data_IF_223085137093
#
_entry.id   IF_223085137093
#
_cell.length_a   1.000
_cell.length_b   1.000
_cell.length_c   1.000
_cell.angle_alpha   90.00
_cell.angle_beta   90.00
_cell.angle_gamma   90.00
#
_symmetry.space_group_name_H-M   'P 1'
#
loop_
_entity.id
_entity.type
_entity.pdbx_description
1 polymer ?
#
# COMPACT_ATOMS: atom_id res chain seq x y z
N UNK A 1 -4.57 -17.85 26.40
CA UNK A 1 -5.01 -16.61 25.88
C UNK A 1 -4.77 -15.23 26.88
N UNK A 2 -3.88 -14.50 26.06
CA UNK A 2 -2.58 -13.00 26.79
C UNK A 2 -3.90 -12.37 27.74
N UNK A 3 -3.44 -11.93 28.49
CA UNK A 3 -4.79 -10.42 29.05
C UNK A 3 -4.51 -9.44 28.50
N UNK A 4 -3.49 -8.91 27.64
CA UNK A 4 -3.87 -7.83 26.56
C UNK A 4 -4.10 -8.22 25.43
N UNK A 5 -4.48 -8.74 24.86
CA UNK A 5 -5.36 -9.48 24.12
C UNK A 5 -6.28 -9.68 24.09
N UNK A 6 -7.06 -9.49 25.38
CA UNK A 6 -8.18 -9.55 25.38
C UNK A 6 -8.55 -8.38 26.04
N UNK A 7 -8.21 -7.03 26.62
CA UNK A 7 -7.88 -5.69 26.69
C UNK A 7 -7.87 -4.91 24.89
N UNK A 8 -7.18 -5.07 24.48
CA UNK A 8 -7.00 -5.01 23.12
C UNK A 8 -8.42 -5.06 22.27
N UNK A 9 -8.90 -6.42 21.86
CA UNK A 9 -10.46 -6.82 21.74
C UNK A 9 -11.01 -6.09 22.24
N UNK A 10 -11.14 -5.68 23.85
CA UNK A 10 -12.29 -4.61 24.15
C UNK A 10 -12.42 -3.48 23.53
N UNK A 11 -10.83 -2.87 23.17
CA UNK A 11 -10.77 -1.55 22.59
C UNK A 11 -11.09 -1.26 21.26
N UNK A 12 -10.87 -2.42 20.04
CA UNK A 12 -11.53 -2.38 18.70
C UNK A 12 -12.96 -2.90 18.72
N UNK A 13 -13.52 -3.17 19.96
CA UNK A 13 -15.06 -3.40 20.09
C UNK A 13 -15.73 -2.66 20.16
N UNK A 14 -15.17 -1.19 20.19
CA UNK A 14 -15.99 0.22 20.63
C UNK A 14 -15.90 1.05 19.49
N UNK A 15 -15.57 0.83 18.16
CA UNK A 15 -15.25 1.76 17.36
C UNK A 15 -16.33 1.04 15.92
N UNK A 16 -16.47 2.17 14.92
CA UNK A 16 -17.68 2.11 13.80
C UNK A 16 -16.46 1.43 12.93
N UNK A 17 -15.27 1.11 13.45
CA UNK A 17 -14.31 0.19 12.81
C UNK A 17 -14.74 -1.38 12.91
N UNK A 18 -15.25 -1.74 13.74
CA UNK A 18 -15.37 -3.13 14.15
C UNK A 18 -16.54 -3.64 13.15
N UNK A 19 -17.75 -3.14 12.80
CA UNK A 19 -18.42 -3.19 11.49
C UNK A 19 -17.73 -3.18 10.53
N UNK A 20 -17.22 -2.36 9.72
CA UNK A 20 -16.14 -2.25 8.90
C UNK A 20 -15.27 -3.71 8.22
N UNK A 21 -14.92 -3.73 9.83
CA UNK A 21 -13.87 -5.40 10.01
C UNK A 21 -14.94 -6.48 10.04
N UNK A 22 -16.08 -6.26 10.57
CA UNK A 22 -17.13 -7.70 10.21
C UNK A 22 -17.68 -7.53 9.03
N UNK A 23 -18.32 -6.81 8.07
CA UNK A 23 -18.78 -7.00 6.78
C UNK A 23 -17.72 -7.13 5.99
N UNK A 24 -15.91 -6.70 6.35
CA UNK A 24 -14.97 -7.01 5.61
C UNK A 24 -14.76 -8.77 5.51
N UNK A 25 -15.11 -9.33 7.05
CA UNK A 25 -14.82 -10.39 6.95
C UNK A 25 -15.77 -11.54 6.72
N UNK A 26 -17.47 -10.46 6.45
CA UNK A 26 -18.47 -11.46 5.86
C UNK A 26 -18.15 -11.54 4.67
N UNK A 27 -17.34 -10.38 3.46
CA UNK A 27 -17.83 -10.00 2.39
C UNK A 27 -16.62 -11.07 1.57
N UNK A 28 -15.51 -11.93 2.56
CA UNK A 28 -14.24 -12.97 1.81
C UNK A 28 -15.10 -13.97 1.81
N UNK A 29 -15.57 -14.18 0.71
CA UNK A 29 -16.89 -15.51 -0.06
C UNK A 29 -16.13 -16.66 0.20
N UNK A 30 -16.43 -18.11 1.14
CA UNK A 30 -15.45 -19.12 1.29
C UNK A 30 -16.06 -20.26 0.43
N UNK A 31 -14.85 -20.40 -0.70
CA UNK A 31 -15.80 -21.82 -1.57
C UNK A 31 -14.25 -22.67 -0.96
N UNK A 32 -15.41 -24.34 -0.46
CA UNK A 32 -14.62 -24.89 0.14
C UNK A 32 -14.77 -26.11 -1.21
N UNK A 33 -13.27 -26.56 -1.38
CA UNK A 33 -13.13 -27.50 -2.09
C UNK A 33 -13.33 -29.31 -1.45
N UNK A 34 -14.10 -29.68 -1.70
CA UNK A 34 -14.26 -31.20 -0.92
C UNK A 34 -12.95 -31.63 -0.19
N UNK A 35 -13.06 -31.90 1.03
CA UNK A 35 -11.76 -31.99 2.37
C UNK A 35 -11.93 -33.99 2.44
N UNK A 36 -10.65 -34.64 2.37
CA UNK A 36 -10.55 -35.63 2.89
C UNK A 36 -10.27 -35.93 4.15
N UNK A 37 -10.78 -36.98 4.85
CA UNK A 37 -10.43 -36.84 6.47
C UNK A 37 -9.19 -36.90 6.85
N UNK A 38 -8.06 -36.61 6.66
CA UNK A 38 -6.53 -36.29 7.15
C UNK A 38 -5.73 -35.63 6.02
N UNK A 39 -6.06 -34.53 6.78
CA UNK A 39 -4.93 -33.23 6.18
C UNK A 39 -3.79 -32.97 7.27
N UNK A 40 -2.78 -32.28 7.02
CA UNK A 40 -1.67 -32.23 8.07
C UNK A 40 -1.52 -30.25 7.83
N UNK A 41 -2.12 -30.01 7.03
CA UNK A 41 -2.46 -28.76 6.93
C UNK A 41 -3.16 -27.87 6.62
N UNK A 42 -4.09 -26.74 6.82
CA UNK A 42 -4.98 -26.11 6.78
C UNK A 42 -4.77 -24.73 6.06
N UNK A 43 -4.61 -24.77 4.74
CA UNK A 43 -3.77 -23.62 3.82
C UNK A 43 -5.12 -22.87 3.35
N UNK A 44 -4.96 -21.15 3.26
CA UNK A 44 -6.16 -20.48 3.01
C UNK A 44 -5.67 -19.45 1.54
N UNK A 45 -5.88 -19.73 0.20
CA UNK A 45 -5.52 -19.09 -0.77
C UNK A 45 -6.15 -17.56 -0.70
N UNK A 46 -5.42 -16.80 -0.67
CA UNK A 46 -5.85 -15.57 -0.47
C UNK A 46 -5.77 -15.02 -1.81
N UNK A 47 -6.77 -14.72 -2.64
CA UNK A 47 -6.96 -14.26 -4.16
C UNK A 47 -7.57 -12.69 -4.14
N UNK A 48 -7.15 -12.13 -5.24
CA UNK A 48 -7.72 -10.92 -4.77
C UNK A 48 -8.84 -10.45 -6.91
N UNK A 49 -10.29 -10.27 -6.44
CA UNK A 49 -10.86 -10.03 -7.90
C UNK A 49 -10.24 -8.76 -8.44
N UNK A 50 -10.14 -8.05 -7.97
CA UNK A 50 -9.46 -6.77 -8.51
C UNK A 50 -8.26 -7.45 -9.48
N UNK A 51 -7.98 -6.73 -10.98
CA UNK A 51 -6.75 -7.26 -11.45
C UNK A 51 -6.57 -6.28 -12.36
N UNK A 52 -6.27 -4.57 -11.63
CA UNK A 52 -5.60 -3.84 -11.87
C UNK A 52 -5.69 -2.52 -11.10
N UNK A 53 -4.79 -3.05 -10.51
CA UNK A 53 -4.89 -2.69 -9.02
C UNK A 53 -2.76 -2.28 -9.09
N UNK A 54 -2.27 -1.38 -7.77
CA UNK A 54 -0.82 -0.70 -7.71
C UNK A 54 -0.97 -1.84 -6.38
N UNK A 55 0.48 -2.28 -6.43
CA UNK A 55 1.47 -3.40 -5.23
C UNK A 55 0.57 -2.71 -4.00
N UNK A 56 0.78 -1.33 -3.95
CA UNK A 56 -0.05 -1.06 -2.37
C UNK A 56 -0.88 -1.23 -2.06
N UNK A 57 -2.08 -0.96 -3.29
CA UNK A 57 -3.92 -1.91 -3.61
C UNK A 57 -3.66 -3.23 -3.49
N UNK A 58 -3.17 -3.91 -2.88
CA UNK A 58 -2.57 -5.21 -2.80
C UNK A 58 -2.22 -5.51 -1.76
N UNK A 59 -1.12 -4.84 -1.10
CA UNK A 59 -0.62 -4.42 0.09
C UNK A 59 -2.25 -4.49 1.28
N UNK A 60 -2.73 -3.57 0.88
CA UNK A 60 -3.53 -2.78 1.60
C UNK A 60 -4.89 -4.01 1.91
N UNK A 61 -5.20 -4.32 0.75
CA UNK A 61 -6.07 -5.27 1.41
C UNK A 61 -5.82 -6.97 1.24
N UNK A 62 -4.26 -7.62 1.43
CA UNK A 62 -4.36 -8.92 1.89
C UNK A 62 -3.96 -8.27 3.74
N UNK A 63 -3.60 -7.25 3.63
CA UNK A 63 -3.40 -7.43 5.13
C UNK A 63 -4.63 -8.15 5.96
N UNK A 64 -5.55 -7.36 5.66
CA UNK A 64 -7.12 -8.29 6.53
C UNK A 64 -7.32 -9.37 6.19
N UNK A 65 -7.43 -9.63 5.31
CA UNK A 65 -7.24 -11.22 4.45
C UNK A 65 -6.45 -12.18 5.46
N UNK A 66 -5.15 -11.91 5.21
CA UNK A 66 -4.11 -12.40 6.02
C UNK A 66 -4.03 -12.95 7.89
N UNK A 67 -4.47 -11.45 8.31
CA UNK A 67 -5.19 -11.64 9.57
C UNK A 67 -6.34 -12.89 9.65
N UNK A 68 -7.43 -12.46 8.93
CA UNK A 68 -8.45 -13.56 8.84
C UNK A 68 -8.38 -14.91 8.76
N UNK A 69 -7.25 -15.35 7.84
CA UNK A 69 -6.46 -16.82 7.67
C UNK A 69 -6.17 -17.32 9.30
N UNK A 70 -5.09 -16.29 9.57
CA UNK A 70 -4.25 -16.78 10.79
C UNK A 70 -5.69 -16.76 11.75
N UNK A 71 -6.38 -15.66 12.28
CA UNK A 71 -7.08 -16.63 13.19
C UNK A 71 -8.15 -17.33 13.13
N UNK A 72 -8.32 -18.10 12.13
CA UNK A 72 -9.26 -19.15 11.75
C UNK A 72 -8.11 -20.77 11.69
N UNK A 73 -6.85 -20.11 12.14
CA UNK A 73 -5.76 -21.06 12.30
C UNK A 73 -5.09 -21.75 10.88
N UNK A 74 -5.41 -20.85 9.54
CA UNK A 74 -4.90 -21.33 8.27
C UNK A 74 -3.81 -20.63 8.35
N UNK A 75 -2.64 -21.44 7.08
CA UNK A 75 -1.71 -20.57 6.35
C UNK A 75 -2.08 -20.01 5.36
N UNK A 76 -2.04 -18.49 5.52
CA UNK A 76 -2.52 -17.59 4.17
C UNK A 76 -1.51 -17.91 3.40
N UNK A 77 -1.69 -18.19 2.47
CA UNK A 77 -0.50 -18.30 0.82
C UNK A 77 -1.30 -17.37 0.04
N UNK A 78 -0.78 -16.38 -0.34
CA UNK A 78 -1.21 -14.82 -1.50
C UNK A 78 -0.82 -15.24 -2.73
N UNK A 79 -1.94 -15.42 -3.50
CA UNK A 79 -1.91 -16.24 -4.87
C UNK A 79 -2.79 -15.16 -6.03
N UNK A 80 -1.20 -14.36 -6.56
CA UNK A 80 -1.74 -13.42 -7.38
C UNK A 80 -1.38 -13.88 -9.11
N UNK A 81 -0.97 -15.12 -8.81
CA UNK A 81 -0.81 -16.09 -10.02
C UNK A 81 -2.47 -16.31 -10.70
N UNK A 82 -3.74 -17.01 -10.15
CA UNK A 82 -4.26 -17.36 -10.37
C UNK A 82 -5.40 -16.16 -11.08
N UNK A 83 -5.46 -15.13 -10.64
CA UNK A 83 -6.28 -13.95 -10.81
C UNK A 83 -5.05 -12.61 -10.83
N UNK A 84 -4.64 -12.76 -12.04
CA UNK A 84 -3.29 -12.23 -12.04
C UNK A 84 -3.18 -10.23 -12.11
N UNK A 85 -2.63 -10.05 -12.22
CA UNK A 85 -2.61 -7.80 -11.91
C UNK A 85 -2.43 -7.42 -13.40
N UNK A 86 -3.36 -6.87 -13.79
CA UNK A 86 -3.36 -6.73 -15.43
C UNK A 86 -2.05 -5.36 -15.76
N UNK A 87 -1.82 -4.68 -14.45
CA UNK A 87 -0.51 -3.99 -14.62
C UNK A 87 0.70 -4.81 -14.72
N UNK A 88 0.78 -5.54 -14.51
CA UNK A 88 1.83 -7.26 -14.68
C UNK A 88 1.63 -8.14 -15.73
N UNK A 89 0.96 -7.93 -16.76
CA UNK A 89 0.19 -9.04 -17.95
C UNK A 89 1.25 -9.75 -18.23
N UNK A 90 2.66 -8.57 -18.73
CA UNK A 90 3.83 -9.93 -19.10
C UNK A 90 4.17 -11.19 -18.38
N UNK A 91 3.63 -11.03 -16.62
CA UNK A 91 4.15 -11.99 -15.55
C UNK A 91 2.93 -12.87 -15.54
N UNK A 92 1.82 -12.70 -16.37
CA UNK A 92 0.47 -13.63 -16.52
C UNK A 92 0.70 -14.72 -15.35
N UNK A 93 1.53 -15.39 -15.91
CA UNK A 93 2.29 -16.93 -15.09
C UNK A 93 2.73 -16.85 -13.83
N UNK A 94 3.29 -15.77 -13.22
CA UNK A 94 3.94 -16.07 -12.18
C UNK A 94 3.38 -15.29 -10.93
N UNK A 95 3.52 -16.10 -9.88
CA UNK A 95 2.55 -15.24 -8.43
C UNK A 95 3.76 -13.49 -8.41
N UNK A 96 2.65 -12.58 -8.79
CA UNK A 96 3.35 -11.36 -8.75
C UNK A 96 3.91 -10.69 -7.70
N UNK A 97 3.01 -11.48 -6.49
CA UNK A 97 2.99 -11.36 -5.23
C UNK A 97 4.62 -11.30 -5.01
N UNK A 98 4.97 -12.52 -5.13
CA UNK A 98 6.40 -12.72 -4.59
C UNK A 98 7.47 -12.17 -5.43
N UNK A 99 7.26 -11.17 -6.19
CA UNK A 99 8.35 -10.58 -7.04
C UNK A 99 9.13 -9.17 -5.94
N UNK A 100 8.24 -8.76 -4.88
CA UNK A 100 8.18 -8.30 -4.00
C UNK A 100 7.93 -8.43 -2.67
N UNK A 101 6.85 -9.29 -2.26
CA UNK A 101 7.12 -9.78 -1.44
C UNK A 101 7.43 -11.26 -0.59
N UNK A 102 8.15 -11.89 0.31
CA UNK A 102 7.75 -13.13 0.83
C UNK A 102 6.57 -13.49 1.05
N UNK A 103 6.03 -14.89 1.00
CA UNK A 103 4.46 -15.39 1.76
C UNK A 103 4.49 -15.02 3.18
N UNK A 104 3.55 -15.15 3.55
CA UNK A 104 3.27 -14.75 5.20
C UNK A 104 3.72 -15.26 5.65
N UNK A 105 3.48 -16.78 5.94
CA UNK A 105 4.40 -18.11 6.22
C UNK A 105 4.79 -19.20 6.12
N UNK A 106 5.85 -18.82 5.02
CA UNK A 106 7.21 -19.06 4.04
C UNK A 106 6.76 -20.27 3.55
N UNK A 107 5.48 -20.33 3.43
CA UNK A 107 4.81 -21.07 2.20
C UNK A 107 3.80 -20.56 0.73
N UNK A 108 4.61 -21.24 -0.40
CA UNK A 108 4.51 -20.63 -1.45
C UNK A 108 3.32 -21.67 -2.10
N UNK A 109 2.92 -20.99 -3.42
CA UNK A 109 2.04 -22.22 -4.19
C UNK A 109 2.62 -23.02 -4.81
N UNK A 110 3.60 -23.21 -5.22
CA UNK A 110 4.82 -24.63 -5.03
C UNK A 110 4.96 -25.80 -4.22
N UNK A 111 4.88 -25.09 -2.95
CA UNK A 111 4.72 -26.00 -1.75
C UNK A 111 3.55 -27.00 -0.84
N UNK A 112 2.13 -26.57 -1.87
CA UNK A 112 1.13 -27.10 -1.68
C UNK A 112 0.98 -28.22 -2.27
N UNK A 113 0.58 -29.20 -1.46
CA UNK A 113 0.56 -30.84 -1.65
C UNK A 113 -0.72 -31.24 -1.54
N UNK A 114 -2.14 -31.25 -2.49
CA UNK A 114 -3.09 -31.26 -2.94
C UNK A 114 -3.61 -33.13 -1.92
N UNK A 115 -2.70 -33.50 -2.28
CA UNK A 115 -3.50 -35.27 -0.80
C UNK A 115 -2.87 -34.72 0.20
N UNK A 116 -2.17 -33.91 0.66
CA UNK A 116 -1.94 -33.90 2.23
C UNK A 116 -2.35 -32.53 2.82
N UNK A 117 -2.93 -31.84 2.13
CA UNK A 117 -3.21 -30.05 2.73
C UNK A 117 -4.91 -30.07 2.38
N UNK A 118 -5.36 -29.26 3.32
CA UNK A 118 -6.91 -28.63 3.10
C UNK A 118 -6.69 -27.59 2.91
N UNK A 119 -6.86 -27.32 1.33
CA UNK A 119 -7.14 -25.74 0.81
C UNK A 119 -8.52 -25.14 0.75
N UNK A 120 -8.58 -24.00 1.60
CA UNK A 120 -9.74 -23.33 0.88
C UNK A 120 -9.21 -22.10 0.64
N UNK A 121 -9.82 -21.64 -0.63
CA UNK A 121 -9.73 -20.13 -1.23
C UNK A 121 -10.52 -19.19 -0.87
N UNK A 122 -9.69 -18.47 -0.64
CA UNK A 122 -10.88 -17.01 -0.20
C UNK A 122 -10.48 -16.02 -1.31
N UNK A 123 -11.84 -15.04 -1.40
CA UNK A 123 -11.19 -14.22 -2.79
C UNK A 123 -11.62 -12.54 -1.52
N UNK A 124 -10.67 -12.07 -1.57
CA UNK A 124 -11.29 -10.27 -1.12
C UNK A 124 -11.79 -9.51 -2.08
N UNK A 125 -13.06 -9.05 -2.02
CA UNK A 125 -14.34 -8.58 -2.70
C UNK A 125 -13.09 -7.10 -3.22
N UNK A 126 -13.65 -6.78 -4.50
CA UNK A 126 -13.75 -5.66 -5.04
C UNK A 126 -14.10 -4.37 -4.40
N UNK A 127 -14.20 -4.31 -3.14
CA UNK A 127 -14.93 -2.96 -1.98
C UNK A 127 -14.36 -3.39 -1.22
N UNK A 128 -12.89 -3.75 -1.31
CA UNK A 128 -12.10 -3.60 0.30
C UNK A 128 -12.01 -2.09 0.26
N UNK A 129 -12.40 -1.61 1.71
CA UNK A 129 -12.64 -0.25 1.81
C UNK A 129 -11.24 0.12 1.36
N UNK A 130 -11.34 1.58 1.02
CA UNK A 130 -9.95 2.27 0.14
C UNK A 130 -9.09 2.85 1.18
N UNK A 131 -9.63 2.47 2.33
CA UNK A 131 -8.51 3.08 3.86
C UNK A 131 -9.21 1.64 4.59
N UNK A 132 -7.67 0.90 5.24
CA UNK A 132 -7.83 -0.03 6.21
C UNK A 132 -7.40 1.08 7.08
N UNK A 133 -6.75 2.35 7.57
CA UNK A 133 -6.66 3.25 8.57
C UNK A 133 -7.04 4.13 8.69
N UNK A 134 -7.42 4.80 10.17
CA UNK A 134 -7.41 6.30 10.50
C UNK A 134 -6.33 6.52 10.57
N UNK A 135 -5.21 7.69 9.87
CA UNK A 135 -3.82 8.10 10.59
C UNK A 135 -4.04 8.46 12.06
N UNK A 136 -5.07 9.09 12.98
CA UNK A 136 -5.57 9.67 14.04
C UNK A 136 -5.31 8.34 15.29
N UNK A 137 -6.03 7.56 14.11
CA UNK A 137 -5.97 6.03 15.70
C UNK A 137 -4.74 5.79 15.92
N UNK A 138 -4.04 6.50 16.34
CA UNK A 138 -2.61 5.55 17.03
C UNK A 138 -2.88 3.99 17.20
N UNK A 139 -3.58 3.66 18.23
CA UNK A 139 -3.85 2.34 18.50
C UNK A 139 -3.87 1.52 17.01
N UNK A 140 -5.22 1.99 16.19
CA UNK A 140 -4.98 1.06 14.71
C UNK A 140 -4.04 1.38 14.49
N UNK A 141 -3.35 2.25 13.90
CA UNK A 141 -2.14 1.90 13.15
C UNK A 141 -1.09 1.46 13.59
N UNK A 142 -1.01 1.58 15.09
CA UNK A 142 0.11 0.54 15.76
C UNK A 142 -0.49 -1.03 15.58
N UNK A 143 -1.07 -1.48 15.59
CA UNK A 143 -1.63 -2.80 15.38
C UNK A 143 -1.38 -3.37 14.08
N UNK A 144 -1.68 -2.57 13.35
CA UNK A 144 -1.27 -3.28 11.85
C UNK A 144 -0.03 -2.60 11.28
N UNK A 145 0.99 -1.94 11.81
CA UNK A 145 2.58 -1.95 11.74
C UNK A 145 2.94 -3.22 12.27
N UNK A 146 2.57 -3.54 13.78
CA UNK A 146 3.24 -4.74 14.16
C UNK A 146 2.83 -6.02 13.96
N UNK A 147 1.09 -6.13 13.11
CA UNK A 147 1.23 -7.15 12.01
C UNK A 147 1.44 -7.19 10.75
N UNK A 148 1.80 -6.21 10.17
CA UNK A 148 2.34 -6.09 8.74
C UNK A 148 4.00 -6.58 8.84
N UNK A 149 4.76 -5.81 9.70
CA UNK A 149 5.75 -6.50 10.42
C UNK A 149 6.62 -7.81 10.51
N UNK A 150 5.04 -8.88 10.80
CA UNK A 150 5.50 -9.98 11.23
C UNK A 150 5.13 -10.26 9.94
N UNK A 151 3.86 -10.48 8.72
CA UNK A 151 3.57 -11.37 8.19
C UNK A 151 3.64 -10.94 6.69
N UNK A 152 4.53 -9.45 6.22
CA UNK A 152 4.31 -9.03 4.97
C UNK A 152 5.91 -8.38 5.27
N UNK A 153 6.76 -9.30 4.67
CA UNK A 153 8.41 -8.50 3.97
C UNK A 153 8.31 -8.61 2.71
N UNK A 154 9.03 -7.60 2.62
CA UNK A 154 10.24 -7.65 1.33
C UNK A 154 11.13 -8.48 1.51
N UNK A 155 11.30 -9.11 -0.03
CA UNK A 155 11.92 -10.04 -0.43
C UNK A 155 13.36 -9.68 0.19
N UNK A 156 14.35 -10.65 0.26
CA UNK A 156 15.95 -10.48 0.97
C UNK A 156 16.53 -8.70 -0.16
N UNK A 157 16.40 -9.55 -1.55
CA UNK A 157 16.79 -9.10 -2.64
C UNK A 157 16.13 -7.50 -2.16
N UNK A 158 15.32 -7.40 -2.15
CA UNK A 158 14.19 -5.99 -2.63
C UNK A 158 14.84 -5.34 -1.29
N UNK A 159 14.59 -5.64 -0.01
CA UNK A 159 14.94 -4.86 1.42
C UNK A 159 16.50 -4.69 1.07
N UNK A 160 17.39 -5.33 0.66
CA UNK A 160 18.79 -4.91 0.06
C UNK A 160 18.76 -3.46 -0.58
N UNK A 161 18.46 -3.71 -1.73
CA UNK A 161 17.81 -2.37 -2.68
C UNK A 161 17.06 -1.00 -1.79
N UNK A 162 16.27 -1.41 -1.39
CA UNK A 162 15.59 -0.16 -0.32
C UNK A 162 16.39 0.51 0.20
N UNK A 163 16.93 -0.30 1.12
CA UNK A 163 18.12 -0.48 2.31
C UNK A 163 19.22 0.53 1.83
N UNK A 164 20.17 0.20 0.36
CA UNK A 164 20.52 1.20 -0.41
C UNK A 164 20.65 2.47 -1.09
N UNK A 165 18.84 2.07 -1.28
CA UNK A 165 18.85 3.65 -1.92
C UNK A 165 18.41 4.68 -0.96
N UNK A 166 17.76 4.21 0.57
CA UNK A 166 17.53 4.97 1.48
C UNK A 166 18.98 5.60 2.20
N UNK A 167 20.29 4.76 1.94
CA UNK A 167 21.43 5.36 2.18
C UNK A 167 21.99 6.34 1.44
N UNK A 168 21.44 6.22 0.23
CA UNK A 168 22.39 7.22 -0.77
C UNK A 168 21.21 8.08 -0.90
N UNK A 169 20.17 8.51 -0.57
CA UNK A 169 19.03 9.47 -0.84
C UNK A 169 19.15 10.22 0.34
N UNK A 170 19.08 10.15 1.85
CA UNK A 170 19.31 10.20 2.65
C UNK A 170 20.17 10.72 3.27
N UNK A 171 20.93 12.37 3.71
CA UNK A 171 21.95 12.81 4.66
C UNK A 171 21.70 12.36 5.75
N UNK A 172 22.74 11.29 6.41
CA UNK A 172 22.59 11.03 7.93
C UNK A 172 22.59 11.87 8.94
N UNK A 173 21.63 11.59 9.93
CA UNK A 173 20.56 12.20 10.62
C UNK A 173 20.05 13.52 10.34
N UNK A 174 19.60 13.78 8.86
CA UNK A 174 18.56 14.68 8.49
C UNK A 174 17.30 14.08 9.31
N UNK A 175 16.64 15.54 8.98
CA UNK A 175 14.92 15.29 9.60
C UNK A 175 14.18 15.99 7.76
N UNK A 176 13.91 14.82 7.46
CA UNK A 176 12.95 14.54 6.23
C UNK A 176 11.68 14.76 6.48
N UNK A 177 10.51 15.47 5.99
CA UNK A 177 9.36 15.83 5.57
C UNK A 177 9.07 15.11 4.13
N UNK A 178 8.31 14.09 3.93
CA UNK A 178 8.00 13.07 3.26
C UNK A 178 6.73 13.90 2.66
N UNK A 179 6.79 14.34 1.29
CA UNK A 179 5.56 14.65 0.54
C UNK A 179 5.11 13.74 -0.01
N UNK A 180 3.40 13.30 -0.39
CA UNK A 180 3.21 12.04 -1.03
C UNK A 180 1.91 12.94 -2.32
N UNK A 181 2.34 13.09 -3.58
CA UNK A 181 1.70 13.73 -4.20
C UNK A 181 1.02 13.19 -5.65
N UNK A 182 -0.48 12.45 -5.40
CA UNK A 182 -1.28 11.83 -6.54
C UNK A 182 -2.13 12.89 -7.46
N UNK A 183 -1.25 13.57 -8.21
CA UNK A 183 -1.50 14.48 -9.48
C UNK A 183 -3.02 13.78 -10.46
N UNK A 184 -3.44 12.32 -10.58
CA UNK A 184 -4.42 11.93 -11.32
C UNK A 184 -6.02 11.72 -10.76
N UNK A 185 -5.50 12.34 -9.50
CA UNK A 185 -7.14 11.74 -8.15
C UNK A 185 -7.02 13.40 -7.80
N UNK A 186 -6.13 14.42 -8.48
CA UNK A 186 -6.86 15.81 -8.11
C UNK A 186 -8.20 16.29 -8.21
N UNK A 187 -8.61 16.90 -7.38
CA UNK A 187 -10.09 17.90 -8.03
C UNK A 187 -10.50 18.51 -9.51
N UNK A 188 -9.11 18.70 -9.90
CA UNK A 188 -9.43 19.50 -11.53
C UNK A 188 -9.71 18.07 -12.42
N UNK A 189 -8.56 17.43 -12.00
CA UNK A 189 -8.38 16.22 -13.28
C UNK A 189 -10.05 15.55 -13.03
N UNK A 190 -10.73 15.60 -11.56
CA UNK A 190 -12.25 14.64 -11.09
C UNK A 190 -12.95 15.44 -12.23
N UNK A 191 -13.02 16.62 -12.35
CA UNK A 191 -14.02 17.23 -12.82
C UNK A 191 -14.37 16.81 -14.02
N UNK A 192 -13.39 16.28 -15.19
CA UNK A 192 -13.41 15.64 -16.44
C UNK A 192 -13.12 14.26 -16.66
N UNK A 193 -13.02 13.74 -15.90
CA UNK A 193 -12.71 12.01 -15.56
C UNK A 193 -13.82 11.53 -14.93
N UNK A 194 -14.16 10.29 -15.49
CA UNK A 194 -14.86 8.98 -14.37
C UNK A 194 -13.86 8.29 -13.56
N UNK A 195 -13.60 9.10 -12.31
CA UNK A 195 -13.02 8.54 -11.70
C UNK A 195 -13.70 7.56 -10.42
N UNK A 196 -13.07 6.45 -10.54
CA UNK A 196 -13.89 5.02 -9.67
C UNK A 196 -15.08 6.04 -8.96
N UNK A 197 -15.93 5.54 -8.16
CA UNK A 197 -16.84 5.87 -7.46
C UNK A 197 -15.95 5.53 -5.89
N UNK A 198 -16.03 6.01 -4.64
CA UNK A 198 -15.34 5.60 -3.54
C UNK A 198 -13.96 5.72 -3.12
N UNK A 199 -13.55 6.48 -4.58
CA UNK A 199 -12.12 6.24 -4.64
C UNK A 199 -11.96 7.69 -3.37
N UNK A 200 -10.93 8.69 -2.95
CA UNK A 200 -10.49 9.65 -1.79
C UNK A 200 -10.47 10.79 -2.89
N UNK A 201 -10.53 12.00 -2.64
CA UNK A 201 -10.05 13.39 -3.15
C UNK A 201 -8.78 13.56 -2.95
N UNK A 202 -8.20 13.78 -3.21
CA UNK A 202 -6.40 14.07 -3.31
C UNK A 202 -6.23 15.98 -3.41
N UNK A 203 -5.73 16.38 -2.39
CA UNK A 203 -4.90 17.44 -2.22
C UNK A 203 -4.38 17.89 -3.99
N UNK A 204 -4.84 18.99 -4.40
CA UNK A 204 -4.17 19.72 -5.76
C UNK A 204 -2.48 19.97 -5.31
N UNK A 205 -1.60 20.12 -6.45
CA UNK A 205 -0.11 20.26 -6.28
C UNK A 205 -0.15 21.37 -5.57
N UNK A 206 -0.29 22.73 -5.67
CA UNK A 206 -0.40 23.93 -5.16
C UNK A 206 -0.88 24.15 -3.61
N UNK A 207 -1.53 23.17 -3.34
CA UNK A 207 -2.17 23.13 -1.99
C UNK A 207 -0.85 22.14 -0.79
N UNK A 208 -0.25 21.25 -1.53
CA UNK A 208 0.52 20.82 -1.31
C UNK A 208 2.25 21.16 -1.17
N UNK A 209 2.49 21.98 -2.04
CA UNK A 209 3.41 23.23 -1.97
C UNK A 209 3.57 24.14 -1.36
N UNK A 210 2.21 24.73 -0.85
CA UNK A 210 1.90 25.49 0.20
C UNK A 210 2.34 24.77 1.34
N UNK A 211 1.70 23.89 1.47
CA UNK A 211 1.90 23.55 3.16
C UNK A 211 2.94 22.54 3.15
N UNK A 212 3.84 22.26 2.35
CA UNK A 212 5.01 21.54 2.67
C UNK A 212 5.98 22.68 2.91
N UNK A 213 5.92 23.58 2.62
CA UNK A 213 6.34 25.02 2.59
C UNK A 213 6.23 25.52 4.04
N UNK A 214 5.54 25.40 4.75
CA UNK A 214 4.97 25.63 5.92
C UNK A 214 5.29 24.63 6.95
N UNK A 215 5.24 22.95 6.72
CA UNK A 215 5.63 22.26 7.39
C UNK A 215 6.78 21.99 7.53
N UNK A 216 7.75 22.27 6.54
CA UNK A 216 9.66 21.98 6.43
C UNK A 216 9.60 22.73 7.80
N UNK A 217 9.44 24.23 7.68
CA UNK A 217 9.57 25.39 8.72
C UNK A 217 9.14 25.06 10.02
N UNK A 218 8.14 24.78 10.36
CA UNK A 218 7.16 24.34 11.38
C UNK A 218 7.88 23.36 12.06
N UNK A 219 7.98 21.80 11.39
CA UNK A 219 8.18 20.97 11.69
C UNK A 219 9.73 20.21 12.30
N UNK A 220 10.44 21.79 11.77
CA UNK A 220 12.10 21.53 11.96
C UNK A 220 12.97 20.36 10.70
N UNK A 221 12.23 19.84 9.43
CA UNK A 221 12.59 19.47 8.78
C UNK A 221 13.91 19.80 7.78
N UNK A 222 15.16 19.47 7.54
CA UNK A 222 16.21 19.42 6.87
C UNK A 222 16.14 19.46 5.68
N UNK A 223 15.31 18.54 4.85
CA UNK A 223 15.50 18.05 3.85
C UNK A 223 13.42 17.57 3.70
N UNK A 224 13.53 17.76 2.27
CA UNK A 224 11.99 17.18 2.02
C UNK A 224 12.29 16.18 0.31
N UNK A 225 11.68 15.17 0.94
CA UNK A 225 11.31 13.98 0.23
C UNK A 225 10.16 14.45 -0.77
N UNK A 226 10.10 14.78 -1.95
CA UNK A 226 9.01 14.62 -2.99
C UNK A 226 8.42 13.35 -3.55
N UNK A 227 7.25 12.82 -3.23
CA UNK A 227 6.98 11.51 -4.68
C UNK A 227 5.37 12.07 -5.21
N UNK A 228 5.65 11.93 -6.41
CA UNK A 228 4.24 12.11 -7.68
C UNK A 228 4.77 11.94 -8.77
N UNK A 229 3.79 11.83 -9.48
CA UNK A 229 3.94 11.24 -10.97
C UNK A 229 4.55 11.73 -11.86
N UNK A 230 4.43 13.17 -12.02
CA UNK A 230 4.79 14.02 -13.28
C UNK A 230 5.97 14.74 -13.33
N UNK A 231 6.91 14.91 -13.66
CA UNK A 231 7.83 15.75 -13.99
C UNK A 231 7.95 17.22 -13.62
N UNK A 232 6.62 17.73 -14.20
CA UNK A 232 6.63 19.02 -14.00
C UNK A 232 6.42 19.50 -12.72
N UNK A 233 5.88 18.43 -11.66
CA UNK A 233 5.72 18.72 -10.02
C UNK A 233 6.88 18.25 -9.79
N UNK A 234 7.76 17.54 -10.16
CA UNK A 234 9.28 17.45 -9.29
C UNK A 234 9.82 18.56 -9.58
N UNK A 235 10.48 18.88 -10.85
CA UNK A 235 11.04 20.28 -11.28
C UNK A 235 10.24 21.49 -10.19
N UNK A 236 8.89 21.66 -10.16
CA UNK A 236 8.25 22.76 -9.34
C UNK A 236 8.68 22.37 -7.69
N UNK A 237 8.92 21.66 -7.35
CA UNK A 237 9.39 20.91 -5.60
C UNK A 237 11.19 21.15 -5.83
N UNK A 238 12.04 20.94 -6.83
CA UNK A 238 13.27 21.25 -7.11
C UNK A 238 13.27 23.06 -6.91
N UNK A 239 13.03 23.68 -7.91
CA UNK A 239 12.97 24.69 -8.31
C UNK A 239 12.47 25.76 -6.81
N UNK A 240 11.35 25.24 -6.09
CA UNK A 240 11.21 25.71 -5.02
C UNK A 240 12.10 25.16 -3.32
N UNK A 241 12.58 24.92 -3.39
CA UNK A 241 13.38 23.94 -1.91
C UNK A 241 15.28 23.56 -2.48
N UNK A 242 15.28 23.82 -4.13
CA UNK A 242 16.82 23.91 -4.04
C UNK A 242 16.71 22.31 -3.82
N UNK A 243 18.30 22.42 -3.19
CA UNK A 243 19.08 21.28 -2.47
C UNK A 243 18.51 20.61 -0.96
N UNK A 244 17.47 20.92 -0.78
CA UNK A 244 16.96 20.68 0.41
C UNK A 244 15.72 19.49 -0.27
N UNK A 245 15.62 19.54 -1.59
CA UNK A 245 14.29 18.62 -2.22
C UNK A 245 14.63 17.28 -2.48
N UNK A 246 14.81 16.13 -2.35
CA UNK A 246 14.90 14.97 -2.54
C UNK A 246 13.88 14.47 -3.16
N UNK A 247 14.33 13.28 -4.34
CA UNK A 247 13.13 12.50 -5.27
C UNK A 247 13.94 11.29 -5.75
N UNK A 248 13.54 10.27 -6.14
CA UNK A 248 13.81 9.09 -6.61
C UNK A 248 14.02 9.38 -8.03
N UNK A 249 15.13 9.18 -8.81
CA UNK A 249 15.19 9.45 -10.01
C UNK A 249 14.42 7.85 -10.66
N UNK A 250 13.80 8.21 -11.30
CA UNK A 250 12.73 7.57 -11.97
C UNK A 250 12.01 8.15 -13.63
N UNK A 251 11.53 7.65 -14.44
CA UNK A 251 10.92 7.77 -15.30
C UNK A 251 9.36 8.31 -14.86
N UNK A 252 9.09 9.53 -15.27
CA UNK A 252 7.63 9.80 -14.57
C UNK A 252 6.61 10.49 -16.33
N UNK A 253 5.78 10.82 -15.78
CA UNK A 253 4.85 11.45 -16.80
C UNK A 253 4.89 12.84 -16.70
N UNK A 254 5.12 13.77 -18.45
CA UNK A 254 4.63 15.17 -18.43
C UNK A 254 3.53 14.93 -18.31
N UNK A 255 2.46 16.57 -17.72
CA UNK A 255 0.99 16.23 -17.55
C UNK A 255 0.62 16.20 -18.43
N UNK A 256 0.17 16.62 -19.48
CA UNK A 256 0.66 16.53 -21.56
C UNK A 256 0.22 14.88 -21.33
N UNK A 257 1.00 14.47 -20.78
CA UNK A 257 1.21 12.77 -21.31
C UNK A 257 0.24 11.98 -19.91
N UNK A 258 0.11 12.73 -19.15
CA UNK A 258 -0.58 12.40 -17.61
C UNK A 258 -1.84 11.43 -18.08
N UNK A 259 -1.92 9.88 -18.25
CA UNK A 259 -3.28 8.86 -18.54
C UNK A 259 -4.11 9.25 -17.64
N UNK A 260 -5.25 9.73 -18.57
CA UNK A 260 -6.75 9.30 -17.49
C UNK A 260 -6.93 8.16 -17.77
N UNK A 261 -7.71 7.71 -16.51
CA UNK A 261 -8.51 6.75 -16.49
C UNK A 261 -7.71 4.84 -17.55
N UNK A 262 -8.32 4.52 -18.01
CA UNK A 262 -7.75 3.30 -19.02
C UNK A 262 -6.39 3.88 -19.65
N UNK A 263 -6.37 5.08 -20.32
CA UNK A 263 -4.94 5.29 -20.89
C UNK A 263 -3.55 5.20 -19.81
N UNK A 264 -3.83 5.53 -18.40
CA UNK A 264 -2.88 5.37 -17.59
C UNK A 264 -2.64 3.74 -17.36
N UNK A 265 -3.54 2.53 -17.73
CA UNK A 265 -3.50 1.41 -17.35
C UNK A 265 -2.76 1.17 -19.11
N UNK A 266 -3.10 1.57 -20.04
CA UNK A 266 -2.37 1.27 -21.72
C UNK A 266 -0.85 1.97 -21.30
N UNK A 267 -0.60 3.18 -20.84
CA UNK A 267 0.81 3.79 -20.39
C UNK A 267 1.95 2.70 -19.56
N UNK A 268 1.76 2.09 -18.79
CA UNK A 268 1.97 1.54 -17.74
C UNK A 268 2.77 0.21 -18.30
N UNK A 269 1.60 -0.69 -19.23
CA UNK A 269 1.80 -1.73 -20.13
C UNK A 269 2.63 -1.25 -20.73
N UNK A 270 2.75 -0.30 -21.58
CA UNK A 270 3.98 -0.17 -22.85
C UNK A 270 5.25 0.26 -21.97
N UNK A 271 5.45 0.22 -20.73
CA UNK A 271 6.59 0.28 -19.93
C UNK A 271 7.19 -0.85 -19.38
N UNK A 272 8.48 -1.08 -18.82
CA UNK A 272 8.59 -2.05 -17.73
C UNK A 272 8.14 -2.37 -16.38
N UNK A 273 6.89 -2.72 -16.58
CA UNK A 273 5.58 -3.31 -15.36
C UNK A 273 6.28 -3.26 -13.83
N UNK A 274 7.19 -3.97 -13.99
CA UNK A 274 7.77 -4.54 -12.73
C UNK A 274 9.08 -3.35 -11.83
N UNK A 275 9.43 -2.72 -13.19
CA UNK A 275 9.91 -1.66 -12.81
C UNK A 275 9.46 -0.44 -12.22
N UNK A 276 8.88 -0.23 -12.96
CA UNK A 276 7.53 1.17 -12.40
C UNK A 276 7.05 0.82 -11.03
N UNK A 277 6.49 -0.57 -10.84
CA UNK A 277 5.99 -1.19 -9.28
C UNK A 277 7.30 -0.97 -8.21
N UNK A 278 8.43 -1.45 -8.97
CA UNK A 278 9.90 -0.81 -8.04
C UNK A 278 9.95 0.21 -7.42
N UNK A 279 10.26 0.95 -8.62
CA UNK A 279 9.77 2.56 -8.58
C UNK A 279 9.28 3.04 -7.50
N UNK A 280 8.20 2.68 -7.92
CA UNK A 280 7.11 2.93 -6.60
C UNK A 280 6.34 2.34 -5.20
N UNK A 281 7.25 1.18 -5.33
CA UNK A 281 7.64 0.62 -3.85
C UNK A 281 8.76 1.16 -3.34
N UNK A 282 9.90 1.80 -4.25
CA UNK A 282 10.61 2.91 -3.12
C UNK A 282 10.39 4.20 -2.45
N UNK A 283 9.49 4.42 -3.82
CA UNK A 283 9.22 5.79 -3.02
C UNK A 283 8.08 5.76 -1.88
N UNK A 284 7.63 4.84 -1.86
CA UNK A 284 6.42 5.02 -0.53
C UNK A 284 7.23 4.00 0.74
N UNK A 285 8.47 3.44 0.09
CA UNK A 285 9.54 2.81 1.16
C UNK A 285 10.30 4.52 1.94
N UNK A 286 10.42 5.16 1.31
CA UNK A 286 11.67 5.92 1.76
C UNK A 286 10.95 7.08 2.53
N UNK A 287 9.08 7.09 2.35
CA UNK A 287 8.26 8.12 2.98
C UNK A 287 8.19 7.38 3.98
N UNK A 288 7.99 5.85 4.54
CA UNK A 288 8.02 5.49 5.37
C UNK A 288 9.10 5.46 6.24
N UNK A 289 10.10 6.04 6.05
CA UNK A 289 11.39 6.44 6.80
C UNK A 289 11.74 7.64 6.72
N UNK A 290 10.81 8.88 6.61
CA UNK A 290 10.78 10.23 6.51
C UNK A 290 10.48 10.75 8.04
N UNK A 291 10.91 11.33 8.92
CA UNK A 291 10.43 11.97 10.37
C UNK A 291 8.94 12.97 10.24
N UNK A 292 8.68 13.40 9.53
CA UNK A 292 7.12 13.88 9.21
C UNK A 292 6.69 13.62 8.03
N UNK A 293 5.43 13.53 7.58
CA UNK A 293 4.57 13.01 6.71
C UNK A 293 3.51 14.23 6.45
N UNK A 294 3.38 14.28 5.06
CA UNK A 294 2.70 15.43 4.61
C UNK A 294 1.72 14.65 3.33
N UNK A 295 0.60 14.20 3.26
CA UNK A 295 -0.09 13.29 2.12
C UNK A 295 -1.60 13.98 2.03
N UNK A 296 -2.13 12.97 1.01
CA UNK A 296 -3.50 12.59 0.66
C UNK A 296 -3.91 11.19 1.40
N UNK A 297 -5.06 10.66 1.09
CA UNK A 297 -5.10 9.47 2.06
C UNK A 297 -5.44 8.67 0.74
N UNK A 298 -4.52 7.44 0.67
CA UNK A 298 -4.60 6.92 -0.37
C UNK A 298 -3.74 5.14 0.05
N UNK A 299 -3.96 4.04 -0.53
CA UNK A 299 -3.16 3.24 -0.42
C UNK A 299 -1.87 2.86 -0.19
N UNK A 300 -0.59 4.01 -0.58
CA UNK A 300 0.28 3.90 -0.77
C UNK A 300 0.90 4.97 0.67
N UNK A 301 -0.21 5.45 0.59
CA UNK A 301 0.09 6.81 2.41
C UNK A 301 -0.45 5.79 3.41
N UNK A 302 -1.45 4.79 3.30
CA UNK A 302 -1.72 4.16 4.28
C UNK A 302 -0.73 2.87 4.91
N UNK A 303 0.35 2.68 3.32
CA UNK A 303 1.43 1.76 3.55
C UNK A 303 2.60 2.23 4.31
N UNK A 304 2.60 3.66 3.57
CA UNK A 304 3.89 3.99 4.18
C UNK A 304 3.31 4.37 6.13
N UNK A 305 2.43 4.98 6.12
CA UNK A 305 1.83 4.63 8.03
C UNK A 305 2.17 3.78 8.77
N UNK A 306 1.55 2.52 8.11
CA UNK A 306 2.12 1.16 8.19
C UNK A 306 3.40 0.53 8.29
N UNK A 307 4.03 1.02 7.69
CA UNK A 307 5.90 0.33 7.57
C UNK A 307 6.69 1.33 8.40
N UNK A 308 6.06 2.86 8.60
CA UNK A 308 6.59 3.58 9.18
C UNK A 308 7.14 3.11 11.05
N UNK A 309 8.32 3.53 11.63
CA UNK A 309 8.48 3.35 12.82
C UNK A 309 7.47 4.25 13.53
N UNK A 310 6.81 5.64 12.87
CA UNK A 310 6.00 6.42 13.55
C UNK A 310 6.40 7.64 12.94
N UNK A 311 5.44 8.66 12.59
CA UNK A 311 6.33 9.84 11.95
C UNK A 311 6.14 10.98 13.45
N UNK A 312 6.74 11.76 13.63
CA UNK A 312 7.28 13.18 14.71
C UNK A 312 6.18 14.02 14.76
N UNK A 313 5.70 14.08 13.42
CA UNK A 313 4.28 14.83 12.44
C UNK A 313 3.39 14.48 11.33
N UNK A 314 2.41 14.63 11.24
CA UNK A 314 2.14 14.15 10.23
C UNK A 314 0.98 15.49 9.98
N UNK A 315 0.80 15.62 8.37
CA UNK A 315 -0.98 15.98 8.19
C UNK A 315 -1.63 15.16 6.95
N UNK A 316 -2.35 14.54 6.94
CA UNK A 316 -3.13 13.75 5.79
C UNK A 316 -4.43 14.14 5.44
N UNK A 317 -4.37 14.90 4.28
CA UNK A 317 -6.36 15.50 3.76
C UNK A 317 -7.03 14.61 3.74
N UNK A 318 -7.90 14.99 4.11
CA UNK A 318 -9.26 13.80 3.92
C UNK A 318 -10.63 14.68 3.39
N UNK A 319 -10.28 14.61 1.91
CA UNK A 319 -11.03 15.89 1.22
C UNK A 319 -12.45 15.33 0.64
N UNK A 320 -12.56 14.15 1.59
CA UNK A 320 -13.94 12.63 1.02
C UNK A 320 -13.96 12.24 0.04
N UNK A 321 -14.73 11.18 -0.93
CA UNK A 321 -14.87 10.19 -1.35
C UNK A 321 -15.47 11.06 -2.87
N UNK A 322 -15.24 10.46 -3.55
CA UNK A 322 -15.96 9.90 -5.21
C UNK A 322 -17.50 9.78 -4.67
N UNK A 323 -18.45 10.27 -5.00
CA UNK A 323 -20.21 9.22 -4.75
C UNK A 323 -20.43 8.65 -6.04
#
# INVERSE_FOLDING_TARGET
MNRQLKTFAKYILKSSFRRQIEDLLDRCGEHSVNVPAHRERSIELLTRQETDVGVFSDYIAFLPAIECAIRKGHIPVVDRKTIHNTFLSNYADANTWEFYFEQPCSVGLDDLNNDSDEVVRSYSSANVPVSLIDCRDEATVQYWRQFARRYIRFTPELRQQLAETERELFPAGARVLGVSIREGYNKLFQMNSKIAVGHPFQASTEEMLSQAKQRLEEWNCDRLLVTCQTEETVELFRRTFGERCLCVERPRYTYEALPEGERAREAVRKTDQRQHELDYIKEIYLLSRCTSFLCSKNSGSEAAFIMSEGYEHFQCFELGLNR
#
